data_IF_771101549480
#
_entry.id   IF_771101549480
#
_cell.length_a   1.000
_cell.length_b   1.000
_cell.length_c   1.000
_cell.angle_alpha   90.00
_cell.angle_beta   90.00
_cell.angle_gamma   90.00
#
_symmetry.space_group_name_H-M   'P 1'
#
loop_
_entity.id
_entity.type
_entity.pdbx_description
1 polymer ?
#
# COMPACT_ATOMS: atom_id res chain seq x y z
N UNK A 1 -38.01 -4.02 47.83
CA UNK A 1 -38.19 -5.64 47.37
C UNK A 1 -39.16 -5.74 46.44
N UNK A 2 -38.41 -5.21 44.65
CA UNK A 2 -37.74 -5.74 44.07
C UNK A 2 -38.82 -6.29 43.06
N UNK A 3 -38.25 -6.21 42.02
CA UNK A 3 -38.79 -6.30 40.32
C UNK A 3 -38.01 -5.66 39.55
N UNK A 4 -37.02 -6.45 40.04
CA UNK A 4 -35.96 -5.89 37.71
C UNK A 4 -36.61 -6.03 36.66
N UNK A 5 -36.49 -5.05 35.53
CA UNK A 5 -36.59 -5.63 34.43
C UNK A 5 -35.75 -5.35 33.80
N UNK A 6 -35.07 -6.82 33.21
CA UNK A 6 -33.54 -6.76 32.04
C UNK A 6 -33.99 -6.08 31.27
N UNK A 7 -33.05 -4.81 30.63
CA UNK A 7 -33.08 -4.51 28.78
C UNK A 7 -32.39 -5.26 27.97
N UNK A 8 -32.86 -6.24 27.57
CA UNK A 8 -32.26 -6.60 26.46
C UNK A 8 -31.89 -5.80 25.31
N UNK A 9 -30.46 -5.88 24.53
CA UNK A 9 -30.48 -5.00 23.69
C UNK A 9 -29.98 -5.91 22.61
N UNK A 10 -30.89 -6.47 21.88
CA UNK A 10 -30.38 -7.50 20.74
C UNK A 10 -29.79 -6.44 19.76
N UNK A 11 -28.60 -6.92 19.28
CA UNK A 11 -27.72 -6.46 18.31
C UNK A 11 -28.22 -6.95 17.04
N UNK A 12 -28.82 -6.23 16.34
CA UNK A 12 -28.97 -7.05 14.64
C UNK A 12 -27.84 -7.04 14.02
N UNK A 13 -27.29 -8.67 14.05
CA UNK A 13 -26.37 -8.81 12.77
C UNK A 13 -26.63 -8.96 11.75
N UNK A 14 -26.69 -8.16 10.85
CA UNK A 14 -27.06 -8.40 9.45
C UNK A 14 -26.50 -9.73 8.80
N UNK A 15 -26.84 -10.61 9.21
CA UNK A 15 -26.04 -11.99 7.76
C UNK A 15 -26.28 -11.30 6.52
N UNK A 16 -25.23 -10.74 5.65
CA UNK A 16 -25.85 -10.55 4.16
C UNK A 16 -25.19 -12.40 3.90
N UNK A 17 -26.44 -13.16 3.36
CA UNK A 17 -26.21 -14.48 2.47
C UNK A 17 -26.23 -13.65 1.00
N UNK A 18 -25.73 -13.82 0.19
CA UNK A 18 -25.42 -13.51 -1.49
C UNK A 18 -25.75 -15.12 -2.36
N UNK A 19 -26.48 -15.10 -3.48
CA UNK A 19 -26.98 -16.27 -3.87
C UNK A 19 -25.72 -16.84 -4.66
N UNK A 20 -26.16 -18.36 -5.19
CA UNK A 20 -24.61 -18.92 -5.41
C UNK A 20 -24.90 -18.54 -7.02
N UNK A 21 -23.88 -18.80 -7.94
CA UNK A 21 -23.75 -18.55 -9.59
C UNK A 21 -24.46 -19.21 -10.30
N UNK A 22 -24.98 -19.00 -11.43
CA UNK A 22 -25.65 -19.27 -12.42
C UNK A 22 -26.96 -18.81 -13.06
N UNK A 23 -26.83 -17.61 -13.82
CA UNK A 23 -27.38 -17.43 -15.31
C UNK A 23 -26.88 -16.19 -15.70
N UNK A 24 -26.56 -16.61 -17.12
CA UNK A 24 -26.14 -15.48 -18.15
C UNK A 24 -27.44 -14.27 -18.54
N UNK A 25 -27.06 -12.85 -18.49
CA UNK A 25 -27.76 -12.31 -19.65
C UNK A 25 -26.90 -11.32 -20.24
N UNK A 26 -26.93 -11.69 -21.08
CA UNK A 26 -26.32 -10.60 -21.90
C UNK A 26 -26.98 -9.17 -21.85
N UNK A 27 -25.99 -8.36 -21.55
CA UNK A 27 -26.52 -6.53 -22.25
C UNK A 27 -25.50 -6.07 -22.98
N UNK A 28 -25.26 -5.42 -24.29
CA UNK A 28 -24.27 -5.13 -24.78
C UNK A 28 -23.89 -3.51 -24.27
N UNK A 29 -23.02 -3.59 -24.22
CA UNK A 29 -22.29 -1.93 -23.88
C UNK A 29 -20.92 -1.88 -24.91
N UNK A 30 -21.05 -0.83 -25.60
CA UNK A 30 -19.81 -0.59 -26.76
C UNK A 30 -19.38 0.70 -25.83
N UNK A 31 -18.42 0.74 -25.10
CA UNK A 31 -17.55 1.49 -24.94
C UNK A 31 -16.24 1.00 -24.25
N UNK A 32 -15.11 1.81 -24.81
CA UNK A 32 -13.86 1.77 -24.84
C UNK A 32 -13.28 0.94 -23.30
N UNK A 33 -12.55 -0.06 -23.38
CA UNK A 33 -12.04 -1.40 -22.07
C UNK A 33 -10.57 0.08 -22.44
N UNK A 34 -10.86 1.02 -21.42
CA UNK A 34 -9.50 1.44 -20.84
C UNK A 34 -9.23 0.94 -19.72
N UNK A 35 -8.06 -0.40 -19.71
CA UNK A 35 -7.54 -1.09 -18.17
C UNK A 35 -7.41 -0.68 -17.39
N UNK A 36 -7.84 -0.89 -16.11
CA UNK A 36 -7.72 -0.40 -14.69
C UNK A 36 -6.08 -0.05 -14.07
N UNK A 37 -5.31 1.21 -14.46
CA UNK A 37 -4.19 1.87 -13.91
C UNK A 37 -4.56 1.13 -12.55
N UNK A 38 -3.69 0.56 -11.86
CA UNK A 38 -3.51 0.59 -10.45
C UNK A 38 -1.84 1.38 -10.16
N UNK A 39 -2.41 2.97 -9.64
CA UNK A 39 -1.06 3.48 -9.64
C UNK A 39 -1.06 3.59 -8.03
N UNK A 40 -0.39 2.40 -7.84
CA UNK A 40 0.75 2.32 -6.16
C UNK A 40 1.51 3.85 -6.71
N UNK A 41 1.83 4.50 -5.25
CA UNK A 41 2.35 5.98 -5.55
C UNK A 41 3.94 5.15 -5.18
N UNK A 42 4.78 4.10 -5.52
CA UNK A 42 6.02 3.40 -4.79
C UNK A 42 6.81 3.43 -6.29
N UNK A 43 6.48 4.50 -7.16
CA UNK A 43 7.53 4.61 -8.53
C UNK A 43 8.43 6.51 -8.26
N UNK A 44 8.46 6.81 -6.87
CA UNK A 44 9.29 7.77 -6.59
C UNK A 44 10.65 7.58 -5.91
N UNK A 45 11.83 8.05 -7.18
CA UNK A 45 13.07 8.04 -6.45
C UNK A 45 13.62 8.84 -5.82
N UNK A 46 13.99 9.28 -4.58
CA UNK A 46 14.33 9.94 -3.87
C UNK A 46 14.08 10.51 -2.92
N UNK A 47 13.41 9.43 -1.62
CA UNK A 47 13.57 10.14 -0.25
C UNK A 47 14.47 11.06 -0.02
N UNK A 48 14.73 12.39 0.76
CA UNK A 48 15.83 13.12 1.46
C UNK A 48 15.93 12.36 2.68
N UNK A 49 17.12 12.02 2.76
CA UNK A 49 18.65 11.52 3.97
C UNK A 49 19.12 12.35 4.54
N UNK A 50 18.52 12.74 5.77
CA UNK A 50 19.51 13.80 6.21
C UNK A 50 20.84 13.50 6.66
N UNK A 51 22.19 14.15 6.21
CA UNK A 51 23.45 13.79 6.41
C UNK A 51 23.91 12.70 5.37
N UNK A 52 23.18 12.44 4.08
CA UNK A 52 24.03 11.78 3.21
C UNK A 52 23.83 12.78 2.08
N UNK A 53 25.02 13.07 1.57
CA UNK A 53 25.42 13.28 -0.09
C UNK A 53 25.20 12.70 -0.81
N UNK A 54 24.03 12.61 -1.64
CA UNK A 54 23.21 12.36 -3.22
C UNK A 54 24.75 12.54 -3.94
N UNK A 55 24.96 11.27 -4.31
CA UNK A 55 25.96 11.34 -4.99
C UNK A 55 25.12 11.76 -6.59
N UNK A 56 25.46 12.80 -7.24
CA UNK A 56 24.82 13.41 -8.35
C UNK A 56 25.58 12.56 -9.61
N UNK A 57 26.48 11.70 -9.67
CA UNK A 57 27.00 11.09 -11.04
C UNK A 57 26.28 9.88 -11.49
N UNK A 58 25.15 9.67 -11.31
CA UNK A 58 24.25 8.71 -11.60
C UNK A 58 23.00 9.13 -12.88
N UNK A 59 22.71 10.43 -12.77
CA UNK A 59 21.53 11.22 -13.86
C UNK A 59 22.17 11.51 -15.10
N UNK A 60 23.75 11.89 -15.07
CA UNK A 60 23.97 12.73 -16.45
C UNK A 60 24.21 11.10 -17.42
N UNK A 61 23.87 9.82 -17.56
CA UNK A 61 24.56 8.64 -17.78
C UNK A 61 23.03 8.47 -19.00
N UNK A 62 21.98 8.67 -18.27
CA UNK A 62 20.55 8.58 -18.92
C UNK A 62 19.95 9.49 -20.15
N UNK A 63 20.34 10.90 -19.99
CA UNK A 63 20.00 11.64 -21.08
C UNK A 63 20.66 11.50 -22.30
N UNK A 64 21.52 10.89 -22.46
CA UNK A 64 22.24 10.85 -23.61
C UNK A 64 21.89 9.55 -24.71
N UNK A 65 21.25 8.76 -24.33
CA UNK A 65 20.57 7.80 -25.29
C UNK A 65 19.21 7.77 -25.63
N UNK A 66 18.57 9.27 -25.86
CA UNK A 66 16.99 9.20 -26.13
C UNK A 66 16.86 10.01 -28.18
N UNK A 67 17.96 10.47 -28.23
CA UNK A 67 18.61 11.35 -29.26
C UNK A 67 18.64 10.63 -30.78
N UNK A 68 19.10 9.24 -30.86
CA UNK A 68 19.84 9.05 -32.22
C UNK A 68 19.27 7.42 -33.16
N UNK A 69 17.64 7.36 -32.87
CA UNK A 69 17.22 6.51 -33.44
C UNK A 69 15.71 7.51 -34.11
N UNK A 70 16.09 8.77 -34.97
CA UNK A 70 15.02 9.09 -35.61
C UNK A 70 15.58 9.54 -36.74
N UNK A 71 16.43 9.61 -37.61
CA UNK A 71 16.97 9.40 -38.88
C UNK A 71 17.25 8.40 -40.21
N UNK A 72 16.68 7.48 -40.48
CA UNK A 72 16.81 7.27 -41.60
C UNK A 72 15.73 6.17 -42.30
N UNK A 73 14.44 6.31 -42.79
CA UNK A 73 13.69 5.49 -43.58
C UNK A 73 12.64 6.48 -44.50
N UNK A 74 13.29 6.84 -46.05
CA UNK A 74 13.01 7.70 -46.92
C UNK A 74 13.96 7.23 -48.02
N UNK A 75 13.18 6.79 -49.03
CA UNK A 75 13.42 6.18 -50.15
C UNK A 75 14.32 4.91 -50.58
N UNK A 76 13.87 4.35 -51.34
CA UNK A 76 13.18 4.29 -52.70
C UNK A 76 13.16 2.59 -52.95
N UNK A 77 12.57 2.44 -54.76
CA UNK A 77 11.39 0.94 -54.73
C UNK A 77 12.34 0.90 -56.43
N UNK A 78 12.09 -0.15 -57.04
CA UNK A 78 12.06 -0.18 -58.53
C UNK A 78 13.16 -1.86 -58.12
N UNK A 79 11.57 -2.83 -58.63
CA UNK A 79 11.92 -3.67 -59.72
C UNK A 79 12.95 -4.75 -59.84
N UNK A 80 12.57 -6.17 -60.47
CA UNK A 80 11.76 -6.67 -61.16
C UNK A 80 12.12 -8.26 -61.48
N UNK A 81 11.28 -9.36 -61.22
CA UNK A 81 11.04 -10.68 -62.11
C UNK A 81 12.33 -11.41 -62.08
N UNK A 82 12.09 -12.94 -62.43
CA UNK A 82 11.37 -13.92 -62.61
C UNK A 82 11.19 -15.67 -62.13
N UNK A 83 10.41 -16.30 -62.05
CA UNK A 83 10.42 -17.88 -61.53
C UNK A 83 10.85 -18.92 -62.38
N UNK A 84 10.74 -20.27 -62.14
CA UNK A 84 10.08 -20.88 -60.91
C UNK A 84 10.50 -22.37 -60.60
N UNK A 85 10.17 -22.95 -59.15
CA UNK A 85 10.11 -24.46 -58.77
C UNK A 85 11.18 -25.48 -58.46
N UNK A 86 11.13 -25.42 -56.87
CA UNK A 86 10.63 -27.06 -56.28
C UNK A 86 9.77 -27.10 -55.11
N UNK A 87 9.21 -27.26 -55.20
CA UNK A 87 8.57 -28.54 -53.50
C UNK A 87 9.80 -29.14 -52.87
N UNK A 88 9.72 -29.08 -52.05
CA UNK A 88 9.86 -30.59 -50.82
C UNK A 88 10.04 -30.10 -49.64
N UNK A 89 8.86 -30.66 -49.02
CA UNK A 89 8.19 -31.18 -47.64
C UNK A 89 9.30 -31.27 -46.52
N UNK A 90 9.74 -30.16 -45.26
CA UNK A 90 10.16 -30.65 -44.18
C UNK A 90 9.72 -29.53 -42.88
N UNK A 91 8.99 -30.53 -42.34
CA UNK A 91 8.48 -29.96 -40.63
C UNK A 91 9.49 -29.65 -40.02
N UNK A 92 9.84 -28.51 -39.77
CA UNK A 92 10.69 -27.66 -38.82
C UNK A 92 10.02 -27.69 -37.31
N UNK A 93 10.08 -28.52 -36.57
CA UNK A 93 9.62 -28.65 -34.72
C UNK A 93 10.64 -26.97 -34.44
N UNK A 94 9.98 -25.89 -34.82
CA UNK A 94 10.16 -24.80 -33.61
C UNK A 94 10.79 -24.94 -32.35
N UNK A 95 11.52 -24.75 -31.56
CA UNK A 95 11.82 -24.84 -30.35
C UNK A 95 11.39 -23.24 -29.63
N UNK A 96 10.56 -22.78 -29.45
CA UNK A 96 9.77 -21.89 -28.71
C UNK A 96 11.05 -21.11 -27.70
N UNK A 97 12.23 -20.32 -28.28
CA UNK A 97 13.35 -20.19 -27.14
C UNK A 97 12.86 -19.20 -26.45
N UNK A 98 12.02 -19.36 -25.41
CA UNK A 98 11.54 -18.71 -24.15
C UNK A 98 13.06 -17.33 -23.35
N UNK A 99 12.54 -16.17 -24.36
CA UNK A 99 13.57 -15.13 -23.60
C UNK A 99 13.45 -15.12 -22.43
N UNK A 100 14.35 -15.43 -22.10
CA UNK A 100 14.45 -15.25 -20.65
C UNK A 100 14.69 -13.43 -20.20
N UNK A 101 13.89 -12.90 -19.95
CA UNK A 101 13.69 -11.66 -19.49
C UNK A 101 14.80 -11.56 -18.30
N UNK A 102 16.13 -10.48 -18.73
CA UNK A 102 16.83 -10.30 -18.31
C UNK A 102 16.70 -9.73 -16.60
N UNK A 103 16.87 -10.82 -15.26
CA UNK A 103 16.79 -10.09 -14.03
C UNK A 103 17.35 -8.44 -13.36
N UNK A 104 16.50 -7.96 -13.71
CA UNK A 104 16.32 -6.06 -13.45
C UNK A 104 17.71 -6.86 -11.88
N UNK A 105 18.44 -6.12 -11.70
CA UNK A 105 19.27 -5.25 -10.57
C UNK A 105 18.66 -4.87 -9.51
N UNK A 106 17.65 -5.27 -8.47
CA UNK A 106 17.08 -4.48 -7.90
C UNK A 106 18.10 -3.68 -6.87
N UNK A 107 19.41 -4.10 -6.27
CA UNK A 107 20.25 -3.54 -5.94
C UNK A 107 20.76 -2.41 -6.34
N UNK A 108 20.56 -2.08 -7.72
CA UNK A 108 21.27 -0.52 -8.38
C UNK A 108 19.75 0.11 -8.34
N UNK A 109 18.41 -0.15 -7.65
CA UNK A 109 17.13 0.63 -7.23
C UNK A 109 16.96 1.15 -6.03
N UNK A 110 17.25 0.07 -5.41
CA UNK A 110 16.59 -0.11 -4.05
C UNK A 110 18.44 -0.80 -3.03
N UNK A 111 18.31 0.09 -1.76
CA UNK A 111 18.91 -0.26 -0.66
C UNK A 111 18.59 -1.41 0.07
N UNK A 112 18.93 -2.73 -0.39
CA UNK A 112 18.74 -4.10 0.10
C UNK A 112 19.57 -4.66 0.90
N UNK A 113 19.49 -5.07 2.20
CA UNK A 113 20.42 -5.84 2.55
C UNK A 113 20.68 -7.30 2.57
N UNK A 114 21.90 -7.65 2.74
CA UNK A 114 21.79 -9.42 2.65
C UNK A 114 20.59 -9.88 2.84
N UNK A 115 20.36 -10.82 2.74
CA UNK A 115 19.08 -11.60 3.41
C UNK A 115 17.62 -10.51 3.31
N UNK A 116 17.61 -9.72 2.96
CA UNK A 116 16.54 -8.97 3.04
C UNK A 116 15.16 -9.75 2.89
N UNK A 117 14.80 -10.77 2.15
CA UNK A 117 14.09 -11.68 2.62
C UNK A 117 13.32 -12.06 3.57
N UNK A 118 14.53 -12.57 4.48
CA UNK A 118 14.25 -13.11 5.77
C UNK A 118 13.62 -12.28 6.58
N UNK A 119 13.74 -11.11 6.45
CA UNK A 119 12.98 -9.75 7.24
C UNK A 119 11.45 -10.31 7.73
N UNK A 120 11.07 -10.61 9.03
CA UNK A 120 10.59 -11.00 9.25
C UNK A 120 9.06 -9.98 10.06
N UNK A 121 8.21 -9.96 10.28
CA UNK A 121 7.15 -9.31 10.62
C UNK A 121 6.85 -8.67 11.29
N UNK A 122 7.48 -9.89 12.40
CA UNK A 122 7.34 -10.14 13.59
C UNK A 122 8.57 -9.56 14.30
N UNK A 123 9.19 -9.00 15.57
CA UNK A 123 10.69 -8.95 16.12
C UNK A 123 10.42 -7.01 17.06
N UNK A 124 11.41 -7.10 17.24
CA UNK A 124 11.66 -6.14 18.09
C UNK A 124 12.61 -4.54 16.60
N UNK A 125 11.88 -3.29 17.00
CA UNK A 125 12.68 -2.52 16.19
C UNK A 125 14.27 -2.34 15.98
N UNK A 126 14.51 -2.04 14.45
CA UNK A 126 15.91 -1.85 14.66
C UNK A 126 16.37 -0.82 14.50
N UNK A 127 15.79 0.29 14.00
CA UNK A 127 15.66 1.38 13.88
C UNK A 127 15.19 2.25 15.25
N UNK A 128 15.78 3.56 15.59
CA UNK A 128 15.23 4.51 17.16
C UNK A 128 13.96 5.15 16.49
N UNK A 129 13.44 5.57 17.65
CA UNK A 129 12.34 6.22 17.07
C UNK A 129 13.01 7.76 16.70
N UNK A 130 14.02 8.46 17.07
CA UNK A 130 14.56 9.53 16.80
C UNK A 130 15.45 9.62 14.94
N UNK A 131 15.18 8.24 14.85
CA UNK A 131 15.82 7.89 13.42
C UNK A 131 14.61 7.96 12.56
N UNK A 132 13.51 7.30 12.77
CA UNK A 132 12.07 7.61 12.09
C UNK A 132 11.60 9.27 12.17
N UNK A 133 11.79 9.97 13.09
CA UNK A 133 11.24 11.14 13.18
C UNK A 133 12.82 12.11 11.94
N UNK A 134 13.44 11.75 12.20
CA UNK A 134 14.71 12.76 11.09
C UNK A 134 14.03 12.18 9.69
N UNK A 135 13.74 10.85 9.13
CA UNK A 135 13.18 10.53 7.94
C UNK A 135 12.31 11.42 7.74
N UNK A 136 10.90 11.50 8.83
CA UNK A 136 9.87 11.66 8.05
C UNK A 136 9.99 13.27 7.94
N UNK A 137 10.71 13.98 8.94
CA UNK A 137 11.00 15.32 9.26
C UNK A 137 11.50 16.18 7.90
N UNK A 138 12.78 15.14 7.32
CA UNK A 138 13.42 15.80 6.05
C UNK A 138 12.22 15.31 4.73
N UNK A 139 11.23 14.79 4.81
CA UNK A 139 10.42 14.65 3.73
C UNK A 139 9.12 15.21 3.58
N UNK A 140 8.51 15.37 5.31
CA UNK A 140 7.26 16.60 5.56
C UNK A 140 7.29 16.94 7.15
N UNK A 141 7.99 18.17 6.40
CA UNK A 141 7.75 19.44 7.33
C UNK A 141 6.49 19.15 8.04
N UNK A 142 5.06 18.68 7.38
CA UNK A 142 4.08 19.71 8.15
C UNK A 142 3.13 18.42 7.94
N UNK A 143 2.78 17.47 8.93
CA UNK A 143 1.88 16.53 9.18
C UNK A 143 0.19 16.56 8.84
N UNK A 144 -0.01 16.69 7.87
CA UNK A 144 -1.96 16.77 7.82
C UNK A 144 -2.86 16.05 8.83
N UNK A 145 -2.29 15.09 9.65
CA UNK A 145 -3.09 14.31 10.28
C UNK A 145 -3.50 14.65 11.89
N UNK A 146 -3.08 15.74 12.47
CA UNK A 146 -3.62 15.59 13.84
C UNK A 146 -2.83 15.41 14.98
N UNK A 147 -2.14 14.81 14.87
CA UNK A 147 -0.80 14.71 15.63
C UNK A 147 0.33 15.40 14.38
N UNK A 148 1.52 14.95 15.78
CA UNK A 148 2.89 15.71 15.82
C UNK A 148 3.61 14.27 15.46
N UNK A 149 5.10 14.33 14.37
CA UNK A 149 5.73 13.45 14.27
C UNK A 149 6.46 12.06 15.73
N UNK A 150 6.60 12.98 16.47
CA UNK A 150 6.38 12.25 17.74
C UNK A 150 5.61 11.12 18.22
N UNK A 151 4.48 11.94 18.10
CA UNK A 151 2.92 11.02 18.57
C UNK A 151 2.57 10.02 17.82
N UNK A 152 2.70 10.57 16.18
CA UNK A 152 2.68 9.25 15.59
C UNK A 152 4.04 8.49 15.18
N UNK A 153 5.35 8.57 15.62
CA UNK A 153 6.07 7.21 16.08
C UNK A 153 5.62 6.80 17.62
N UNK A 154 5.39 7.48 18.56
CA UNK A 154 4.59 6.08 19.79
C UNK A 154 4.02 5.74 19.28
N UNK A 155 2.77 6.17 18.51
CA UNK A 155 1.77 5.38 18.35
C UNK A 155 1.62 4.45 17.60
N UNK A 156 3.20 4.46 16.71
CA UNK A 156 3.31 2.88 16.03
C UNK A 156 4.36 1.87 16.66
N UNK A 157 5.24 2.73 17.96
CA UNK A 157 6.15 1.60 18.74
C UNK A 157 4.74 1.26 19.40
N UNK A 158 3.76 2.00 20.49
CA UNK A 158 3.12 0.98 21.55
C UNK A 158 1.87 0.40 20.70
N UNK A 159 1.39 0.13 19.87
CA UNK A 159 0.44 -0.16 18.85
C UNK A 159 0.92 -1.73 18.61
N UNK A 160 2.48 -1.30 18.08
CA UNK A 160 2.88 -2.66 16.95
C UNK A 160 3.80 -3.35 18.42
N UNK A 161 4.68 -3.10 19.08
CA UNK A 161 5.12 -3.68 20.52
C UNK A 161 4.17 -4.80 20.99
N UNK A 162 3.20 -4.37 21.49
CA UNK A 162 2.03 -4.66 21.87
C UNK A 162 1.81 -5.99 21.48
N UNK A 163 1.42 -5.89 20.06
CA UNK A 163 1.53 -7.27 19.45
C UNK A 163 2.90 -8.27 18.96
N UNK A 164 3.83 -7.60 19.07
CA UNK A 164 5.25 -8.18 18.99
C UNK A 164 5.78 -7.92 17.49
N UNK A 165 4.90 -7.41 16.92
CA UNK A 165 4.89 -6.73 15.46
C UNK A 165 6.50 -5.35 15.21
N UNK A 166 7.21 -5.86 14.62
CA UNK A 166 8.19 -4.55 14.01
C UNK A 166 7.64 -3.41 13.69
N UNK A 167 7.78 -2.22 14.87
CA UNK A 167 7.28 -1.19 14.76
C UNK A 167 7.83 -0.17 13.62
N UNK A 168 9.42 -0.14 13.36
CA UNK A 168 10.38 0.62 12.30
C UNK A 168 9.91 0.31 11.16
N UNK A 169 9.61 -1.10 10.63
CA UNK A 169 9.27 -1.94 9.33
C UNK A 169 7.52 -1.08 9.77
N UNK A 170 6.40 -1.61 10.43
CA UNK A 170 4.96 -0.90 10.24
C UNK A 170 5.36 0.31 9.99
N UNK A 171 6.02 1.13 10.39
CA UNK A 171 5.85 2.38 10.08
C UNK A 171 6.40 2.66 8.03
N UNK A 172 7.74 1.92 8.16
CA UNK A 172 8.21 2.00 6.82
C UNK A 172 7.05 1.86 5.48
N UNK A 173 6.50 0.77 6.02
CA UNK A 173 5.33 0.79 5.25
C UNK A 173 4.32 1.90 5.09
N UNK A 174 3.96 2.18 6.05
CA UNK A 174 2.87 3.60 6.55
C UNK A 174 3.34 5.30 5.43
N UNK A 175 4.95 4.76 5.94
CA UNK A 175 5.50 6.10 4.51
C UNK A 175 5.12 5.82 3.31
N UNK A 176 5.67 4.78 3.04
CA UNK A 176 5.85 4.37 2.13
C UNK A 176 4.20 4.73 1.31
N UNK A 177 3.21 4.19 1.80
CA UNK A 177 1.87 4.01 1.21
C UNK A 177 1.19 5.42 1.11
N UNK A 178 1.79 6.16 2.22
CA UNK A 178 1.32 7.65 2.34
C UNK A 178 1.57 8.76 1.98
N UNK A 179 2.93 8.13 0.71
CA UNK A 179 4.00 9.57 0.67
C UNK A 179 4.54 10.49 1.68
N UNK A 180 5.59 9.66 3.02
CA UNK A 180 5.66 10.46 4.05
C UNK A 180 4.35 11.35 4.95
N UNK A 181 3.28 10.57 4.97
CA UNK A 181 1.78 11.66 5.33
C UNK A 181 1.63 12.45 5.05
N UNK A 182 2.05 12.72 3.19
CA UNK A 182 1.62 13.35 2.29
C UNK A 182 0.42 13.87 1.77
N UNK A 183 0.05 12.14 1.76
CA UNK A 183 -0.63 11.57 1.20
C UNK A 183 -1.32 11.90 -0.79
N UNK A 184 -2.04 11.80 -1.47
CA UNK A 184 -2.15 12.16 -2.92
C UNK A 184 -2.90 10.99 -3.91
N UNK A 185 -2.98 10.20 -3.35
CA UNK A 185 -3.85 9.30 -3.59
C UNK A 185 -5.27 9.11 -3.61
N UNK A 186 -5.91 7.89 -3.56
CA UNK A 186 -7.27 7.40 -3.24
C UNK A 186 -7.67 7.48 -1.56
N UNK A 187 -6.49 7.80 -1.29
CA UNK A 187 -6.49 8.44 0.61
C UNK A 187 -6.57 9.44 0.92
N UNK A 188 -7.43 10.13 1.80
CA UNK A 188 -7.64 11.77 2.18
C UNK A 188 -6.82 11.34 4.00
N UNK A 189 -6.12 12.78 4.30
CA UNK A 189 -5.46 12.66 5.68
C UNK A 189 -6.77 12.40 6.86
N UNK A 190 -7.55 12.96 6.72
CA UNK A 190 -8.80 12.71 7.87
C UNK A 190 -9.32 11.16 7.90
N UNK A 191 -8.78 10.36 6.96
CA UNK A 191 -9.02 8.78 6.95
C UNK A 191 -8.57 8.20 7.88
N UNK A 192 -6.92 8.98 8.59
CA UNK A 192 -5.79 8.09 8.91
C UNK A 192 -5.62 6.69 8.55
N UNK A 193 -6.00 6.49 7.14
CA UNK A 193 -5.58 5.27 6.64
C UNK A 193 -4.57 5.07 6.19
N UNK A 194 -3.41 4.47 6.85
CA UNK A 194 -1.95 4.69 6.57
C UNK A 194 -1.05 4.00 6.30
N UNK A 195 -2.28 2.83 5.34
CA UNK A 195 -1.58 1.17 5.10
C UNK A 195 -2.40 1.28 4.01
N UNK A 196 -3.24 1.66 3.30
CA UNK A 196 -3.91 1.76 2.16
C UNK A 196 -5.61 0.55 2.18
N UNK A 197 -5.80 0.57 3.21
CA UNK A 197 -6.54 -0.82 3.58
C UNK A 197 -8.14 -0.35 2.78
N UNK A 198 -8.21 -1.45 2.11
CA UNK A 198 -9.61 -1.48 1.35
C UNK A 198 -10.10 -0.43 0.33
N UNK A 199 -8.88 0.33 -0.24
CA UNK A 199 -8.54 0.85 -1.57
C UNK A 199 -8.27 -0.06 -2.71
N UNK A 200 -9.28 0.01 -3.63
CA UNK A 200 -9.72 -0.72 -4.66
C UNK A 200 -9.55 -0.34 -6.15
N UNK A 201 -8.71 1.02 -6.08
CA UNK A 201 -8.82 1.95 -6.85
C UNK A 201 -9.87 1.99 -7.56
N UNK A 202 -10.79 3.42 -8.62
CA UNK A 202 -11.78 3.69 -9.09
C UNK A 202 -12.73 4.65 -8.51
N UNK A 203 -12.27 5.28 -7.49
CA UNK A 203 -12.98 6.39 -6.48
C UNK A 203 -13.28 5.33 -5.27
N UNK A 204 -13.25 3.62 -4.83
CA UNK A 204 -13.54 3.61 -3.91
C UNK A 204 -13.20 4.04 -2.27
N UNK A 205 -13.60 4.72 -1.79
CA UNK A 205 -13.04 5.05 -1.09
C UNK A 205 -12.66 4.27 0.48
N UNK A 206 -11.12 3.63 0.72
CA UNK A 206 -10.71 3.33 2.20
C UNK A 206 -11.11 3.03 3.06
N UNK A 207 -11.16 1.98 3.92
CA UNK A 207 -11.36 2.64 5.55
C UNK A 207 -10.72 3.65 5.72
N UNK A 208 -12.07 4.17 7.09
CA UNK A 208 -11.58 5.13 7.54
C UNK A 208 -11.86 5.43 9.04
N UNK A 209 -10.48 5.86 9.79
CA UNK A 209 -10.57 5.87 11.17
C UNK A 209 -10.78 6.99 12.07
N UNK A 210 -11.18 7.21 12.84
CA UNK A 210 -11.15 8.63 14.08
C UNK A 210 -10.37 9.59 14.16
N UNK A 211 -9.47 8.21 14.70
CA UNK A 211 -8.17 9.00 15.28
C UNK A 211 -6.65 8.59 14.69
N UNK A 212 -6.00 9.30 14.99
CA UNK A 212 -4.48 8.55 14.15
C UNK A 212 -3.95 7.27 14.91
N UNK A 213 -4.45 7.31 16.26
CA UNK A 213 -4.15 5.80 16.95
C UNK A 213 -4.99 5.04 16.48
N UNK A 214 -6.19 4.73 16.02
CA UNK A 214 -7.23 3.93 15.26
C UNK A 214 -7.08 3.68 14.27
N UNK A 215 -6.33 5.04 13.35
CA UNK A 215 -5.55 4.17 11.84
C UNK A 215 -4.28 3.52 11.95
N UNK A 216 -2.90 3.70 13.02
CA UNK A 216 -2.02 2.80 13.61
C UNK A 216 -2.47 1.48 13.89
N UNK A 217 -3.33 1.14 14.90
CA UNK A 217 -3.99 0.31 15.47
C UNK A 217 -4.71 -0.86 14.11
N UNK A 218 -5.38 0.07 13.22
CA UNK A 218 -6.17 -0.71 12.33
C UNK A 218 -5.00 -1.36 11.37
N UNK A 219 -3.45 -0.95 10.81
CA UNK A 219 -2.73 -0.83 9.97
C UNK A 219 -2.00 -2.32 10.96
N UNK A 220 -1.45 -2.52 12.31
CA UNK A 220 -0.95 -2.80 13.13
C UNK A 220 -1.91 -4.47 13.07
N UNK A 221 -3.28 -4.47 13.30
CA UNK A 221 -4.11 -5.41 12.94
C UNK A 221 -4.36 -6.03 12.07
N UNK A 222 -3.89 -5.43 10.36
CA UNK A 222 -4.01 -6.11 9.06
C UNK A 222 -2.95 -6.95 9.16
N UNK A 223 -1.45 -6.22 9.72
CA UNK A 223 -0.40 -6.84 9.88
C UNK A 223 -0.36 -8.45 10.50
N UNK A 224 -1.34 -8.01 11.70
CA UNK A 224 -1.51 -9.78 12.43
C UNK A 224 -2.46 -10.38 11.80
N UNK A 225 -3.26 -10.03 11.12
CA UNK A 225 -3.99 -11.26 10.32
C UNK A 225 -3.53 -11.67 9.12
N UNK A 226 -2.13 -11.22 8.83
CA UNK A 226 -1.48 -11.68 7.76
C UNK A 226 -0.49 -12.85 8.85
N UNK A 227 -0.13 -12.49 9.77
CA UNK A 227 1.23 -12.48 10.04
C UNK A 227 1.06 -13.70 11.10
N UNK A 228 0.12 -13.95 12.22
CA UNK A 228 -0.14 -14.40 13.10
C UNK A 228 -1.79 -15.79 13.54
N UNK A 229 -1.61 -16.50 14.66
CA UNK A 229 -2.91 -17.34 14.41
C UNK A 229 -3.83 -16.36 15.39
N UNK A 230 -3.01 -15.63 16.55
CA UNK A 230 -3.51 -15.11 17.52
C UNK A 230 -4.63 -14.21 17.36
N UNK A 231 -5.87 -13.89 17.53
CA UNK A 231 -6.16 -12.51 17.11
C UNK A 231 -5.77 -11.20 18.44
N UNK A 232 -5.69 -10.09 17.79
CA UNK A 232 -5.23 -8.63 18.21
C UNK A 232 -5.77 -8.57 19.89
N UNK A 233 -4.59 -8.10 20.61
CA UNK A 233 -5.27 -7.84 21.97
C UNK A 233 -5.67 -6.70 22.44
N UNK A 234 -5.89 -5.79 21.28
CA UNK A 234 -6.54 -4.73 21.42
C UNK A 234 -8.19 -5.11 20.88
N UNK A 235 -9.27 -3.82 20.94
CA UNK A 235 -10.41 -4.20 20.22
C UNK A 235 -10.29 -3.57 19.09
N UNK A 236 -10.73 -5.08 18.26
CA UNK A 236 -10.58 -5.01 16.60
C UNK A 236 -11.75 -3.68 16.08
N UNK A 237 -10.74 -3.54 14.99
CA UNK A 237 -11.39 -1.91 14.61
C UNK A 237 -11.29 -2.29 12.83
N UNK A 238 -10.07 -3.44 12.40
CA UNK A 238 -10.09 -3.26 10.87
C UNK A 238 -11.23 -4.08 10.50
N UNK A 239 -11.52 -3.37 9.55
CA UNK A 239 -12.98 -3.85 8.72
C UNK A 239 -12.69 -4.68 7.84
N UNK A 240 -11.65 -5.34 7.51
CA UNK A 240 -10.79 -6.49 6.59
C UNK A 240 -10.39 -7.37 7.49
N UNK A 241 -10.03 -7.46 9.31
CA UNK A 241 -9.19 -8.12 9.83
C UNK A 241 -9.85 -9.59 9.58
N UNK A 242 -11.18 -9.72 9.32
CA UNK A 242 -11.14 -11.47 9.42
C UNK A 242 -11.61 -12.09 8.23
N UNK A 243 -11.74 -11.53 7.20
CA UNK A 243 -11.52 -12.09 5.97
C UNK A 243 -10.40 -12.19 5.78
N UNK A 244 -9.06 -10.99 5.55
CA UNK A 244 -7.81 -10.92 5.70
C UNK A 244 -6.92 -12.38 6.52
N UNK A 245 -7.46 -13.08 7.76
CA UNK A 245 -7.25 -13.68 8.36
C UNK A 245 -7.87 -14.77 8.37
N UNK A 246 -8.90 -15.06 8.08
CA UNK A 246 -9.53 -16.89 7.26
C UNK A 246 -8.65 -16.54 6.17
N UNK A 247 -8.76 -15.82 5.27
CA UNK A 247 -7.83 -15.98 4.45
C UNK A 247 -6.11 -16.75 4.56
N UNK A 248 -5.79 -16.10 5.47
CA UNK A 248 -4.17 -16.94 5.90
C UNK A 248 -4.19 -17.96 6.61
N UNK A 249 -5.24 -17.89 7.26
CA UNK A 249 -5.28 -19.43 7.95
C UNK A 249 -5.49 -20.54 7.02
N UNK A 250 -6.49 -20.30 5.94
CA UNK A 250 -6.56 -20.94 4.58
C UNK A 250 -5.12 -21.43 3.57
N UNK A 251 -4.62 -20.74 3.33
CA UNK A 251 -3.19 -20.29 2.44
C UNK A 251 -1.98 -20.38 3.19
N UNK A 252 -1.97 -20.33 4.62
CA UNK A 252 -0.70 -19.90 5.22
C UNK A 252 -0.38 -18.53 5.68
N UNK A 253 0.23 -18.60 6.75
CA UNK A 253 0.49 -16.70 7.33
C UNK A 253 1.50 -16.73 6.58
N UNK A 254 1.51 -15.28 6.03
CA UNK A 254 2.88 -14.54 6.27
C UNK A 254 3.42 -14.12 7.28
N UNK A 255 4.78 -15.01 7.45
CA UNK A 255 5.50 -14.03 8.72
C UNK A 255 6.93 -13.18 7.93
N UNK A 256 6.51 -12.88 6.92
CA UNK A 256 7.93 -12.48 6.15
C UNK A 256 7.66 -11.38 5.62
N UNK A 257 8.28 -10.02 5.31
CA UNK A 257 7.71 -9.15 4.67
C UNK A 257 8.27 -9.22 2.82
N UNK A 258 9.00 -9.92 2.67
CA UNK A 258 9.06 -10.49 1.58
C UNK A 258 7.61 -10.91 0.48
N UNK A 259 6.91 -11.91 1.22
CA UNK A 259 5.96 -12.45 1.15
C UNK A 259 4.62 -11.36 1.43
N UNK A 260 4.67 -10.21 1.49
CA UNK A 260 3.58 -9.15 1.43
C UNK A 260 3.80 -8.82 -0.41
N UNK A 261 4.63 -9.26 -1.20
CA UNK A 261 4.35 -9.17 -2.82
C UNK A 261 3.81 -9.93 -3.22
N UNK A 262 2.44 -9.24 -3.65
CA UNK A 262 1.39 -9.43 -4.55
C UNK A 262 0.12 -10.11 -3.55
N UNK A 263 0.07 -10.13 -2.60
CA UNK A 263 -0.64 -10.70 -1.64
C UNK A 263 -1.14 -9.51 -0.70
N UNK A 264 -0.63 -8.43 -0.61
CA UNK A 264 -1.25 -6.67 0.01
C UNK A 264 -1.29 -6.09 -0.70
N UNK A 265 -0.11 -5.79 -1.88
CA UNK A 265 -0.49 -5.16 -2.98
C UNK A 265 -0.27 -5.73 -4.26
N UNK A 266 -0.51 -5.20 -5.36
CA UNK A 266 -0.70 -5.86 -6.50
C UNK A 266 1.04 -5.49 -7.57
N UNK A 267 2.34 -5.61 -6.41
CA UNK A 267 2.98 -5.25 -7.28
C UNK A 267 4.17 -6.40 -6.57
N UNK A 268 5.23 -6.82 -7.33
CA UNK A 268 6.29 -7.64 -6.94
C UNK A 268 7.51 -6.93 -6.59
N UNK A 269 7.45 -5.60 -5.97
CA UNK A 269 8.63 -5.21 -5.43
C UNK A 269 7.89 -4.39 -4.34
N UNK A 270 7.17 -4.65 -3.66
CA UNK A 270 6.56 -3.95 -2.87
C UNK A 270 7.26 -4.32 -1.50
N UNK A 271 7.68 -5.25 -1.05
CA UNK A 271 8.49 -5.44 0.05
C UNK A 271 9.92 -5.16 -0.07
N UNK A 272 10.65 -4.80 -1.40
CA UNK A 272 11.87 -4.22 -1.40
C UNK A 272 11.42 -2.31 -1.28
N UNK A 273 10.66 -1.95 -1.42
CA UNK A 273 10.33 -0.75 -1.69
C UNK A 273 10.42 0.04 -0.08
N UNK A 274 9.74 -0.98 1.26
CA UNK A 274 9.29 -0.84 2.42
C UNK A 274 10.80 -0.89 2.55
N UNK A 275 11.77 -2.24 2.36
CA UNK A 275 12.94 -2.32 3.52
C UNK A 275 13.92 -1.24 2.64
N UNK A 276 13.71 -0.75 1.52
CA UNK A 276 14.17 0.36 1.53
C UNK A 276 14.01 1.35 2.14
N UNK A 277 12.72 2.20 2.02
CA UNK A 277 12.65 2.99 3.21
C UNK A 277 13.09 2.71 4.86
N UNK A 278 12.67 1.78 5.23
CA UNK A 278 13.61 0.91 6.36
C UNK A 278 15.04 1.73 6.52
N UNK A 279 15.98 1.05 5.46
CA UNK A 279 17.47 1.35 5.13
C UNK A 279 17.52 2.62 5.58
N UNK A 280 16.39 3.77 4.37
CA UNK A 280 16.77 5.06 4.82
C UNK A 280 16.53 5.58 6.09
N UNK A 281 15.89 4.98 6.87
CA UNK A 281 15.64 5.14 8.64
C UNK A 281 16.80 4.89 9.04
N UNK A 282 17.35 3.59 8.93
CA UNK A 282 18.28 3.36 9.59
C UNK A 282 20.08 4.22 9.04
N UNK A 283 19.83 4.85 8.17
CA UNK A 283 20.88 6.12 7.94
C UNK A 283 20.47 7.52 8.30
N UNK A 284 19.67 8.12 9.07
CA UNK A 284 19.05 8.87 9.49
C UNK A 284 19.84 9.52 10.81
N UNK A 285 20.34 10.39 11.21
CA UNK A 285 20.97 10.30 12.43
C UNK A 285 20.21 9.91 14.16
N UNK A 286 20.86 9.75 15.05
CA UNK A 286 19.67 9.45 15.98
C UNK A 286 19.93 10.35 16.80
N UNK A 287 19.05 11.48 16.39
CA UNK A 287 18.79 13.06 17.04
C UNK A 287 17.62 13.57 16.78
N UNK A 288 16.83 13.93 17.27
CA UNK A 288 15.61 14.59 17.62
C UNK A 288 15.36 15.87 16.81
N UNK A 289 14.63 15.50 15.65
CA UNK A 289 14.35 17.18 14.64
C UNK A 289 13.78 17.80 15.30
N UNK A 290 13.97 19.20 15.08
CA UNK A 290 12.82 20.42 15.31
C UNK A 290 11.75 20.52 14.53
N UNK A 291 10.42 20.86 15.96
CA UNK A 291 9.46 20.41 15.50
C UNK A 291 9.07 19.38 15.95
N UNK A 292 9.37 18.30 15.91
CA UNK A 292 8.72 16.64 16.59
C UNK A 292 7.92 16.51 17.38
N UNK A 293 7.77 17.70 18.25
CA UNK A 293 6.30 17.39 19.53
C UNK A 293 5.50 18.83 19.57
N UNK A 294 5.72 19.32 18.15
CA UNK A 294 4.66 20.55 17.54
C UNK A 294 2.89 20.02 18.15
N UNK A 295 2.32 20.72 18.62
CA UNK A 295 0.57 20.89 19.10
C UNK A 295 0.01 20.58 17.90
N UNK A 296 -1.01 19.54 17.80
CA UNK A 296 -1.70 19.44 16.43
C UNK A 296 -3.19 19.79 17.13
N UNK A 297 -3.58 19.33 18.26
CA UNK A 297 -5.22 19.61 18.79
C UNK A 297 -5.95 20.25 18.53
N UNK A 298 -5.70 21.17 17.46
CA UNK A 298 -6.50 22.10 17.00
C UNK A 298 -7.23 21.21 15.82
N UNK A 299 -5.75 20.88 15.06
CA UNK A 299 -5.83 20.16 13.47
C UNK A 299 -6.91 18.74 13.49
N UNK A 300 -6.67 17.92 14.84
CA UNK A 300 -7.39 16.77 15.42
C UNK A 300 -8.90 16.77 15.50
N UNK A 301 -9.03 17.97 16.45
CA UNK A 301 -10.57 18.07 16.44
C UNK A 301 -11.12 18.66 15.17
N UNK A 302 -10.46 19.28 14.31
CA UNK A 302 -10.89 19.86 13.05
C UNK A 302 -11.56 18.39 12.24
N UNK A 303 -10.01 17.40 12.06
CA UNK A 303 -10.61 15.95 11.60
C UNK A 303 -11.23 15.19 11.96
N UNK A 304 -11.57 15.13 13.18
CA UNK A 304 -12.57 14.40 14.23
C UNK A 304 -13.77 14.77 13.34
N UNK A 305 -14.25 16.10 13.54
CA UNK A 305 -15.20 16.81 12.86
C UNK A 305 -15.77 16.62 11.89
N UNK A 306 -14.85 16.13 10.54
CA UNK A 306 -14.68 16.04 9.37
C UNK A 306 -15.21 14.69 9.07
N UNK A 307 -14.38 13.71 10.08
CA UNK A 307 -14.98 12.40 10.26
C UNK A 307 -15.97 12.14 10.29
N UNK A 308 -16.90 12.58 11.82
CA UNK A 308 -18.18 12.52 12.07
C UNK A 308 -19.25 13.18 10.82
N UNK A 309 -18.65 13.82 10.01
CA UNK A 309 -19.66 14.39 8.57
C UNK A 309 -19.49 13.54 7.51
N UNK A 310 -17.83 13.03 7.26
CA UNK A 310 -17.84 12.33 6.88
C UNK A 310 -18.46 10.60 6.91
N UNK A 311 -18.66 10.15 8.13
CA UNK A 311 -19.74 8.99 8.34
C UNK A 311 -20.99 8.87 8.13
N UNK A 312 -21.34 9.98 8.33
CA UNK A 312 -22.63 10.60 8.16
C UNK A 312 -23.58 10.58 7.07
N UNK A 313 -22.56 10.95 6.19
CA UNK A 313 -22.75 11.15 4.71
C UNK A 313 -23.11 10.24 3.98
N UNK A 314 -21.94 9.82 4.39
CA UNK A 314 -21.89 7.88 3.96
C UNK A 314 -22.88 6.99 4.21
N UNK A 315 -23.61 6.77 5.29
CA UNK A 315 -24.57 6.13 5.83
C UNK A 315 -25.85 6.47 5.50
N UNK A 316 -26.21 7.81 5.44
CA UNK A 316 -27.20 8.27 5.08
C UNK A 316 -27.16 7.87 3.27
N UNK A 317 -26.01 7.78 2.38
CA UNK A 317 -26.45 7.11 1.21
C UNK A 317 -26.03 6.07 1.26
N UNK A 318 -25.88 5.37 1.90
CA UNK A 318 -25.90 3.56 1.81
C UNK A 318 -27.27 3.36 2.28
N UNK A 319 -27.74 3.65 3.34
CA UNK A 319 -29.55 3.53 3.68
C UNK A 319 -30.37 4.13 2.10
N UNK A 320 -30.04 5.06 1.59
CA UNK A 320 -31.23 5.46 0.80
C UNK A 320 -30.66 4.82 -0.54
N UNK A 321 -29.60 3.83 -1.32
CA UNK A 321 -29.31 2.86 -1.95
C UNK A 321 -30.74 1.41 -1.55
N UNK A 322 -30.13 1.17 -0.52
CA UNK A 322 -30.69 0.21 0.02
C UNK A 322 -32.18 0.24 -0.10
N UNK A 323 -32.51 1.42 0.35
CA UNK A 323 -34.68 1.49 0.22
C UNK A 323 -34.49 1.89 -1.11
N UNK A 324 -33.96 2.40 -2.41
CA UNK A 324 -33.93 2.24 -3.65
C UNK A 324 -34.05 0.52 -4.16
N UNK A 325 -32.85 -0.32 -3.60
CA UNK A 325 -32.81 -1.41 -4.29
C UNK A 325 -34.38 -2.34 -3.97
N UNK A 326 -34.88 -1.60 -2.86
CA UNK A 326 -36.20 -2.60 -2.27
C UNK A 326 -37.72 -2.23 -3.21
N UNK A 327 -37.43 -1.37 -4.07
CA UNK A 327 -38.56 -0.77 -5.22
C UNK A 327 -38.62 -1.31 -6.17
#
# INVERSE_FOLDING_TARGET
>A
MDTMKKIACTVVVALFLFPAPGQTARVSSAGRESKPVVISMGDRPGAIVPGVKQDKKADDKNKSKKEKDNERKTKNNVDVQTTPVNKSAVKTGAKTEKTATAKRNLNAIYILPKGYKDITIKGKAQATKKQAAQLIAANNGNLPIGCSIGEIIDLYWEEAEREGIRPDMALSQALLETGYFNFGGSVEPWQHNYCGLGTIGGGVQGAAFKTPQEGVRAHIQHLLAYSDYNLPKTKLIDPRYDKAHNLRLEKGLITKWSGLNWTWAMGGEYAEKIVNTHQLMLRCPDKEPEGMWTDHKKQQKELEKLYEKRIKERNKLEKYKYEKHKK
#
